data_IF_259611484057
#
_entry.id   IF_259611484057
#
_cell.length_a   1.000
_cell.length_b   1.000
_cell.length_c   1.000
_cell.angle_alpha   90.00
_cell.angle_beta   90.00
_cell.angle_gamma   90.00
#
_symmetry.space_group_name_H-M   'P 1'
#
loop_
_entity.id
_entity.type
_entity.pdbx_description
1 polymer ?
#
# COMPACT_ATOMS: atom_id res chain seq x y z
N UNK A 1 22.58 -36.19 17.25
CA UNK A 1 22.55 -34.60 17.29
C UNK A 1 21.99 -34.28 16.05
N UNK A 2 22.29 -34.55 14.75
CA UNK A 2 21.68 -34.71 13.22
C UNK A 2 20.33 -34.69 13.36
N UNK A 3 19.65 -35.95 13.70
CA UNK A 3 18.31 -36.33 13.49
C UNK A 3 17.33 -35.44 14.43
N UNK A 4 18.05 -34.41 15.76
CA UNK A 4 17.30 -33.26 16.79
C UNK A 4 16.93 -31.91 15.36
N UNK A 5 18.25 -31.92 14.84
CA UNK A 5 18.16 -30.43 14.26
C UNK A 5 17.39 -30.33 12.74
N UNK A 6 17.23 -31.58 12.59
CA UNK A 6 16.10 -31.84 11.14
C UNK A 6 14.53 -31.66 11.85
N UNK A 7 14.52 -32.43 12.70
CA UNK A 7 13.18 -32.50 13.69
C UNK A 7 12.83 -30.73 13.82
N UNK A 8 13.90 -30.06 14.12
CA UNK A 8 13.34 -28.32 14.73
C UNK A 8 13.16 -28.09 13.38
N UNK A 9 14.00 -27.54 12.11
CA UNK A 9 13.48 -27.56 11.06
C UNK A 9 12.11 -27.56 10.23
N UNK A 10 11.65 -29.12 10.30
CA UNK A 10 10.74 -29.50 10.05
C UNK A 10 9.41 -28.92 10.68
N UNK A 11 9.65 -28.89 12.07
CA UNK A 11 8.61 -27.98 12.85
C UNK A 11 8.58 -26.49 12.82
N UNK A 12 9.53 -26.21 12.69
CA UNK A 12 9.42 -24.28 12.30
C UNK A 12 8.39 -24.49 10.86
N UNK A 13 9.03 -25.28 9.71
CA UNK A 13 8.07 -25.12 8.77
C UNK A 13 6.59 -25.60 8.33
N UNK A 14 6.70 -26.56 9.25
CA UNK A 14 5.24 -26.70 9.69
C UNK A 14 3.83 -25.33 10.62
N UNK A 15 4.72 -25.13 11.86
CA UNK A 15 4.33 -23.85 12.05
C UNK A 15 4.41 -22.63 11.29
N UNK A 16 5.20 -22.10 10.09
CA UNK A 16 4.93 -21.22 9.11
C UNK A 16 3.91 -21.33 8.17
N UNK A 17 3.58 -22.90 7.76
CA UNK A 17 2.65 -23.45 6.67
C UNK A 17 1.08 -23.25 7.63
N UNK A 18 0.98 -23.44 9.19
CA UNK A 18 0.17 -23.60 9.97
C UNK A 18 -0.27 -22.03 10.02
N UNK A 19 0.25 -21.22 10.11
CA UNK A 19 0.46 -19.61 10.51
C UNK A 19 -0.39 -19.31 9.15
N UNK A 20 0.38 -19.36 8.13
CA UNK A 20 -0.18 -18.58 6.62
C UNK A 20 -1.74 -19.40 6.30
N UNK A 21 -1.73 -21.01 6.49
CA UNK A 21 -3.12 -21.55 6.11
C UNK A 21 -3.91 -20.97 7.16
N UNK A 22 -3.70 -20.70 8.78
CA UNK A 22 -4.52 -20.04 9.42
C UNK A 22 -4.84 -18.61 9.29
N UNK A 23 -4.26 -17.88 8.95
CA UNK A 23 -4.05 -16.47 8.26
C UNK A 23 -5.16 -16.19 6.90
N UNK A 24 -4.86 -17.24 5.73
CA UNK A 24 -5.25 -16.75 4.88
C UNK A 24 -6.74 -18.27 4.68
N UNK A 25 -6.66 -18.93 5.74
CA UNK A 25 -7.93 -20.06 5.00
C UNK A 25 -9.51 -19.37 4.72
N UNK A 26 -9.50 -18.23 5.42
CA UNK A 26 -10.50 -17.66 5.85
C UNK A 26 -11.24 -16.88 4.16
N UNK A 27 -9.96 -16.56 3.26
CA UNK A 27 -10.45 -16.39 2.12
C UNK A 27 -10.76 -17.21 1.00
N UNK A 28 -10.27 -18.59 1.14
CA UNK A 28 -10.70 -19.47 0.17
C UNK A 28 -11.82 -20.34 0.59
N UNK A 29 -12.21 -20.41 2.27
CA UNK A 29 -13.70 -20.34 2.83
C UNK A 29 -14.48 -19.69 2.53
N UNK A 30 -15.83 -19.57 1.10
CA UNK A 30 -17.17 -18.94 1.01
C UNK A 30 -18.01 -19.24 2.21
N UNK A 31 -17.16 -19.01 3.08
CA UNK A 31 -18.47 -19.44 4.02
C UNK A 31 -19.81 -18.47 4.11
N UNK A 32 -20.97 -18.66 4.15
CA UNK A 32 -22.08 -18.05 4.56
C UNK A 32 -22.03 -17.01 5.58
N UNK A 33 -20.95 -16.46 5.73
CA UNK A 33 -20.62 -15.19 7.23
C UNK A 33 -22.14 -14.81 7.17
N UNK A 34 -23.14 -14.76 8.23
CA UNK A 34 -23.93 -14.25 8.62
C UNK A 34 -23.81 -12.79 9.09
N UNK A 35 -24.31 -12.13 7.71
CA UNK A 35 -24.11 -10.21 7.75
C UNK A 35 -24.64 -9.55 8.92
N UNK A 36 -25.54 -10.06 9.89
CA UNK A 36 -25.93 -9.65 10.99
C UNK A 36 -24.85 -9.65 12.61
N UNK A 37 -23.69 -10.35 12.18
CA UNK A 37 -22.58 -10.51 13.38
C UNK A 37 -21.35 -9.72 13.15
N UNK A 38 -21.44 -8.81 12.12
CA UNK A 38 -20.43 -7.94 11.96
C UNK A 38 -20.62 -6.51 11.19
N UNK A 39 -20.70 -5.51 11.89
CA UNK A 39 -21.10 -4.39 11.76
C UNK A 39 -20.17 -3.80 10.64
N UNK A 40 -20.36 -3.62 9.29
CA UNK A 40 -19.61 -3.58 8.05
C UNK A 40 -19.47 -1.85 8.42
N UNK A 41 -20.21 -0.92 8.57
CA UNK A 41 -19.47 0.29 8.59
C UNK A 41 -18.40 0.90 9.49
N UNK A 42 -18.93 -0.17 10.78
CA UNK A 42 -18.42 0.33 11.66
C UNK A 42 -16.27 -0.15 11.66
N UNK A 43 -16.45 -1.63 11.28
CA UNK A 43 -15.03 -2.13 10.55
C UNK A 43 -14.46 -1.34 9.94
N UNK A 44 -15.19 -0.87 8.71
CA UNK A 44 -14.68 0.26 7.65
C UNK A 44 -13.82 1.72 8.47
N UNK A 45 -14.78 1.80 9.64
CA UNK A 45 -14.32 3.66 10.39
C UNK A 45 -13.23 2.64 10.91
N UNK A 46 -12.99 1.61 11.45
CA UNK A 46 -11.62 1.58 12.09
C UNK A 46 -10.67 1.14 11.52
N UNK A 47 -10.54 0.57 10.59
CA UNK A 47 -10.01 0.19 9.20
C UNK A 47 -8.86 1.28 8.85
N UNK A 48 -9.85 2.46 8.52
CA UNK A 48 -9.69 3.79 7.67
C UNK A 48 -8.87 4.56 8.64
N UNK A 49 -9.50 4.59 10.27
CA UNK A 49 -8.50 5.42 11.62
C UNK A 49 -7.39 4.58 11.34
N UNK A 50 -7.15 3.30 11.64
CA UNK A 50 -6.09 2.85 11.70
C UNK A 50 -4.77 3.00 10.51
N UNK A 51 -5.34 3.09 9.19
CA UNK A 51 -5.10 3.38 8.05
C UNK A 51 -4.12 5.03 8.26
N UNK A 52 -4.70 5.79 8.53
CA UNK A 52 -4.50 7.14 9.18
C UNK A 52 -3.57 7.54 9.98
N UNK A 53 -3.58 7.05 10.66
CA UNK A 53 -2.89 6.67 11.67
C UNK A 53 -1.05 6.02 11.46
N UNK A 54 -1.46 5.06 10.56
CA UNK A 54 -0.16 4.85 10.17
C UNK A 54 0.31 5.19 8.92
N UNK A 55 -0.56 6.32 8.13
CA UNK A 55 0.22 7.39 7.86
C UNK A 55 0.58 8.31 8.27
N UNK A 56 0.18 8.63 9.75
CA UNK A 56 0.88 9.46 10.77
C UNK A 56 2.51 9.06 11.20
N UNK A 57 2.25 8.45 11.34
CA UNK A 57 3.49 7.26 11.83
C UNK A 57 4.74 7.11 11.03
N UNK A 58 4.10 6.88 9.85
CA UNK A 58 5.19 7.08 8.65
C UNK A 58 5.71 8.55 8.38
N UNK A 59 5.29 9.55 8.31
CA UNK A 59 5.93 11.06 8.58
C UNK A 59 6.50 11.04 9.98
N UNK A 60 6.10 10.86 10.81
CA UNK A 60 7.13 10.69 12.12
C UNK A 60 8.38 10.07 11.92
N UNK A 61 8.36 8.49 11.52
CA UNK A 61 9.29 7.73 11.10
C UNK A 61 10.15 8.62 9.72
N UNK A 62 9.73 9.87 9.18
CA UNK A 62 10.78 10.14 8.02
C UNK A 62 11.19 11.55 8.32
N UNK A 63 11.10 11.76 10.20
CA UNK A 63 11.44 13.36 10.18
C UNK A 63 13.04 13.45 10.20
N UNK A 64 13.84 12.60 10.00
CA UNK A 64 15.42 12.83 10.08
C UNK A 64 15.69 13.45 8.25
N UNK A 65 14.30 13.39 7.93
CA UNK A 65 14.31 14.32 6.15
C UNK A 65 14.60 15.48 6.21
N UNK A 66 13.33 15.87 7.41
CA UNK A 66 12.82 16.89 7.82
C UNK A 66 13.91 18.10 8.81
N UNK A 67 15.03 18.92 8.19
CA UNK A 67 15.54 19.86 8.57
C UNK A 67 14.70 21.04 8.98
N UNK A 68 14.77 21.96 10.13
CA UNK A 68 14.10 23.29 10.18
C UNK A 68 15.22 23.92 9.96
N UNK A 69 16.56 23.97 10.33
CA UNK A 69 17.71 24.92 9.82
C UNK A 69 18.22 24.62 8.45
N UNK A 70 18.21 24.07 7.80
CA UNK A 70 18.23 23.79 6.31
C UNK A 70 17.10 23.21 5.03
N UNK A 71 16.75 24.15 4.26
CA UNK A 71 15.72 23.50 3.55
C UNK A 71 16.48 22.95 2.71
N UNK A 72 15.69 21.51 2.31
CA UNK A 72 16.20 20.56 1.49
C UNK A 72 15.00 20.12 0.56
N UNK A 73 15.25 20.11 -0.28
CA UNK A 73 14.56 19.84 -1.65
C UNK A 73 13.84 17.98 -1.52
N UNK A 74 15.16 17.50 -1.38
CA UNK A 74 14.88 15.98 -0.89
C UNK A 74 13.81 16.19 0.03
N UNK A 75 13.43 17.05 1.37
CA UNK A 75 11.92 16.68 2.19
C UNK A 75 10.96 17.18 1.33
N UNK A 76 11.28 18.14 0.72
CA UNK A 76 9.80 17.94 -0.19
C UNK A 76 8.87 17.31 -0.49
N UNK A 77 10.33 16.69 -1.94
CA UNK A 77 9.90 15.30 -2.28
C UNK A 77 8.79 14.24 -1.53
N UNK A 78 10.05 13.43 -0.41
CA UNK A 78 9.33 12.65 0.10
C UNK A 78 8.34 13.02 0.95
N UNK A 79 8.12 14.61 1.33
CA UNK A 79 6.95 14.67 1.53
C UNK A 79 5.49 14.49 0.82
N UNK A 80 5.90 15.13 -0.28
CA UNK A 80 5.25 15.25 -1.64
C UNK A 80 4.95 13.09 -2.19
N UNK A 81 5.51 12.56 -2.06
CA UNK A 81 5.81 10.73 -2.28
C UNK A 81 3.93 10.95 -1.09
N UNK A 82 4.14 10.60 0.23
CA UNK A 82 3.17 10.40 1.24
C UNK A 82 2.46 10.89 1.08
N UNK A 83 1.95 12.35 0.86
CA UNK A 83 0.76 12.63 1.05
C UNK A 83 0.07 12.14 -0.34
N UNK A 84 0.72 11.91 -1.59
CA UNK A 84 -0.10 12.11 -2.66
C UNK A 84 -0.53 10.28 -2.61
N UNK A 85 0.43 9.26 -1.93
CA UNK A 85 0.12 8.30 -1.34
C UNK A 85 -1.37 8.23 -0.44
N UNK A 86 -1.56 9.07 0.75
CA UNK A 86 -2.32 9.50 1.56
C UNK A 86 -3.80 9.81 0.33
N UNK A 87 -3.45 10.91 -0.43
CA UNK A 87 -4.35 11.58 -1.03
C UNK A 87 -5.28 10.52 -2.26
N UNK A 88 -4.04 9.23 -2.95
CA UNK A 88 -4.31 7.96 -3.37
C UNK A 88 -5.52 7.56 -2.67
N UNK A 89 -5.18 7.11 -1.33
CA UNK A 89 -5.84 6.05 -0.62
C UNK A 89 -7.91 6.99 -0.06
N UNK A 90 -7.21 8.13 0.21
CA UNK A 90 -8.81 8.86 0.35
C UNK A 90 -9.54 9.08 -0.61
N UNK A 91 -9.23 9.34 -1.98
CA UNK A 91 -9.48 9.48 -3.48
C UNK A 91 -10.81 7.87 -3.28
N UNK A 92 -9.88 6.95 -3.13
CA UNK A 92 -10.16 5.67 -3.60
C UNK A 92 -11.30 4.94 -2.19
N UNK A 93 -11.20 5.14 -1.04
CA UNK A 93 -11.82 4.80 -0.15
C UNK A 93 -13.23 5.67 0.36
N UNK A 94 -12.90 7.21 0.59
CA UNK A 94 -13.64 8.06 0.58
C UNK A 94 -14.89 8.33 -0.34
N UNK A 95 -13.86 8.54 -1.29
CA UNK A 95 -15.12 9.11 -2.33
C UNK A 95 -15.53 8.13 -3.18
N UNK A 96 -14.78 7.10 -3.52
CA UNK A 96 -15.65 5.99 -4.38
C UNK A 96 -16.27 4.62 -4.15
N UNK A 97 -15.25 4.36 -2.61
CA UNK A 97 -16.81 3.32 -2.15
C UNK A 97 -17.62 3.69 -1.72
N UNK A 98 -18.97 2.98 -1.43
CA UNK A 98 -20.26 2.90 -1.11
C UNK A 98 -19.97 2.20 0.45
N UNK A 99 -20.22 3.17 1.36
CA UNK A 99 -20.12 3.28 2.30
C UNK A 99 -21.29 2.21 2.93
N UNK A 100 -22.88 2.23 2.16
CA UNK A 100 -23.85 1.50 2.32
C UNK A 100 -23.93 0.30 1.63
N UNK A 101 -22.92 -0.27 0.88
CA UNK A 101 -23.45 -1.63 1.04
C UNK A 101 -22.55 -2.94 2.09
N UNK A 102 -23.62 -3.37 1.86
CA UNK A 102 -23.05 -4.70 2.72
C UNK A 102 -22.68 -6.12 2.18
N UNK A 103 -21.76 -5.86 1.65
CA UNK A 103 -21.39 -7.13 0.77
C UNK A 103 -19.43 -7.45 1.22
N UNK A 104 -19.43 -9.13 1.21
CA UNK A 104 -18.11 -9.27 1.92
C UNK A 104 -17.39 -8.17 2.96
N UNK A 105 -17.34 -8.18 3.93
CA UNK A 105 -16.03 -7.43 5.29
C UNK A 105 -14.64 -8.12 4.47
N UNK A 106 -14.68 -9.26 4.51
CA UNK A 106 -13.37 -9.79 4.58
C UNK A 106 -12.76 -9.44 3.40
N UNK A 107 -13.08 -9.09 1.91
CA UNK A 107 -11.78 -8.59 1.21
C UNK A 107 -11.37 -7.26 1.87
N UNK A 108 -12.35 -5.87 2.17
CA UNK A 108 -12.41 -4.82 2.50
C UNK A 108 -10.93 -4.76 3.89
N UNK A 109 -11.06 -5.56 4.66
CA UNK A 109 -10.32 -5.90 5.51
C UNK A 109 -8.81 -6.65 5.47
N UNK A 110 -8.70 -7.47 4.56
CA UNK A 110 -7.52 -7.97 3.64
C UNK A 110 -6.99 -6.88 3.21
N UNK A 111 -7.44 -5.90 2.67
CA UNK A 111 -7.18 -4.91 1.24
C UNK A 111 -6.32 -4.14 2.28
N UNK A 112 -7.29 -3.74 3.54
CA UNK A 112 -6.25 -2.35 4.35
C UNK A 112 -5.19 -3.13 5.63
N UNK A 113 -5.26 -4.58 5.51
CA UNK A 113 -4.15 -4.87 5.97
C UNK A 113 -2.76 -4.74 5.25
N UNK A 114 -3.00 -5.23 3.99
CA UNK A 114 -1.97 -4.91 2.78
C UNK A 114 -1.59 -3.38 2.53
N UNK A 115 -2.33 -2.72 2.71
CA UNK A 115 -2.04 -1.04 2.15
C UNK A 115 -1.06 -0.97 3.54
N UNK A 116 -1.80 -1.25 4.83
CA UNK A 116 -0.77 -0.87 6.03
C UNK A 116 0.66 -1.75 6.34
N UNK A 117 0.18 -3.20 5.33
CA UNK A 117 2.00 -3.44 5.66
C UNK A 117 2.58 -2.85 3.94
N UNK A 118 1.95 -2.61 3.80
CA UNK A 118 3.18 -1.53 2.51
C UNK A 118 3.55 -0.26 2.77
N UNK A 119 2.49 0.75 3.21
CA UNK A 119 2.97 1.49 3.83
C UNK A 119 4.52 1.38 4.70
N UNK A 120 4.36 0.34 5.87
CA UNK A 120 5.41 0.45 6.95
C UNK A 120 6.88 -0.04 5.85
N UNK A 121 5.83 -1.15 4.59
CA UNK A 121 7.35 -1.45 3.87
C UNK A 121 8.15 -0.19 3.59
N UNK A 122 7.51 0.85 3.03
CA UNK A 122 7.91 2.19 2.57
C UNK A 122 8.55 3.09 3.48
N UNK A 123 7.86 2.88 4.66
CA UNK A 123 8.65 3.59 6.31
C UNK A 123 10.29 2.76 6.02
N UNK A 124 10.39 1.56 5.72
CA UNK A 124 11.33 0.91 6.17
C UNK A 124 12.48 0.98 5.15
N UNK A 125 11.77 1.40 3.54
CA UNK A 125 12.98 1.62 2.52
C UNK A 125 13.72 2.97 2.89
N UNK A 126 12.86 3.78 3.05
CA UNK A 126 13.20 5.35 3.08
C UNK A 126 13.92 5.40 4.93
N UNK A 127 14.12 4.71 5.76
CA UNK A 127 15.22 4.26 7.01
C UNK A 127 16.48 4.35 6.27
N UNK A 128 16.25 2.75 5.05
CA UNK A 128 17.19 2.45 4.85
C UNK A 128 17.98 3.37 3.73
N UNK A 129 17.28 4.12 2.75
CA UNK A 129 17.79 5.09 2.03
C UNK A 129 19.07 5.92 2.89
N UNK A 130 18.16 6.76 4.21
CA UNK A 130 18.79 8.06 5.32
C UNK A 130 19.90 7.23 5.84
N UNK A 131 19.99 5.89 6.24
CA UNK A 131 20.99 5.38 7.08
C UNK A 131 22.36 4.44 6.05
N UNK A 132 21.68 4.30 5.07
CA UNK A 132 23.10 3.73 3.79
C UNK A 132 23.54 2.58 4.26
N UNK A 133 22.61 1.81 5.46
CA UNK A 133 23.14 0.05 6.03
C UNK A 133 23.16 -1.07 4.97
N UNK A 134 21.97 -0.43 4.25
CA UNK A 134 21.82 -1.77 3.41
C UNK A 134 21.62 -1.65 2.20
N UNK A 135 22.16 -2.84 1.60
CA UNK A 135 22.23 -3.15 -0.44
C UNK A 135 20.91 -2.27 -0.81
N UNK A 136 21.49 -1.47 -1.83
CA UNK A 136 20.91 -0.38 -2.44
C UNK A 136 19.80 -1.39 -3.12
N UNK A 137 20.07 -2.51 -3.60
CA UNK A 137 19.24 -3.52 -4.55
C UNK A 137 18.37 -4.25 -3.39
N UNK A 138 18.13 -4.35 -2.09
CA UNK A 138 17.35 -4.70 -1.57
C UNK A 138 16.05 -3.68 -1.06
N UNK A 139 17.08 -2.16 -0.92
CA UNK A 139 16.27 -0.78 -0.61
C UNK A 139 15.24 -0.75 -1.91
N UNK A 140 16.11 -0.44 -2.89
CA UNK A 140 15.36 -0.59 -4.28
C UNK A 140 13.95 -1.56 -4.40
N UNK A 141 14.20 -2.61 -3.83
CA UNK A 141 13.19 -3.77 -4.00
C UNK A 141 12.13 -4.05 -3.08
N UNK A 142 12.71 -2.96 -1.98
CA UNK A 142 11.76 -3.50 -1.06
C UNK A 142 10.71 -1.87 -1.21
N UNK A 143 11.28 -1.05 -2.03
CA UNK A 143 10.71 0.26 -2.19
C UNK A 143 9.51 0.09 -2.95
N UNK A 144 9.73 -0.76 -4.46
CA UNK A 144 9.12 -1.17 -5.69
C UNK A 144 8.17 -2.25 -5.29
N UNK A 145 8.32 -3.51 -4.20
CA UNK A 145 7.35 -4.02 -3.91
C UNK A 145 6.36 -2.92 -3.12
N UNK A 146 6.86 -2.24 -2.20
CA UNK A 146 5.72 -1.28 -1.27
C UNK A 146 4.92 -0.64 -2.21
N UNK A 147 5.31 0.18 -3.25
CA UNK A 147 4.40 0.55 -4.21
C UNK A 147 3.47 0.03 -4.92
N UNK A 148 3.41 -1.70 -5.38
CA UNK A 148 2.76 -2.43 -6.19
C UNK A 148 2.28 -3.06 -5.15
N UNK A 149 2.51 -3.05 -3.68
CA UNK A 149 1.17 -3.92 -2.98
C UNK A 149 -0.07 -2.87 -2.72
N UNK A 150 0.80 -1.25 -2.71
CA UNK A 150 -0.17 -0.21 -1.82
C UNK A 150 -1.30 0.01 -3.23
N UNK A 151 -0.54 -0.06 -4.36
CA UNK A 151 -1.49 0.34 -5.29
C UNK A 151 -2.67 -0.80 -5.99
N UNK A 152 -2.08 -2.05 -5.95
CA UNK A 152 -3.08 -3.16 -5.72
C UNK A 152 -4.09 -3.53 -5.09
N UNK A 153 -3.46 -3.08 -3.51
CA UNK A 153 -4.71 -3.17 -2.44
C UNK A 153 -5.60 -2.10 -2.94
N UNK A 154 -5.46 -1.03 -3.14
CA UNK A 154 -6.46 0.05 -3.06
C UNK A 154 -6.99 -0.40 -4.53
N UNK A 155 -6.56 -0.71 -5.46
CA UNK A 155 -7.33 -1.20 -6.61
C UNK A 155 -8.16 -2.58 -6.15
N UNK A 156 -7.69 -3.21 -5.05
CA UNK A 156 -8.74 -4.78 -4.92
C UNK A 156 -10.31 -4.01 -4.42
N UNK A 157 -10.04 -3.11 -3.89
CA UNK A 157 -11.50 -1.90 -3.66
C UNK A 157 -12.45 -1.24 -4.70
N UNK A 158 -12.15 -1.79 -5.90
CA UNK A 158 -12.96 -1.20 -7.12
C UNK A 158 -14.64 -2.32 -6.95
N UNK A 159 -14.56 -3.52 -6.33
CA UNK A 159 -16.06 -3.87 -6.44
C UNK A 159 -16.71 -3.78 -5.20
N UNK A 160 -16.29 -2.36 -4.56
CA UNK A 160 -17.14 -1.28 -3.55
C UNK A 160 -17.42 -0.08 -4.12
N UNK A 161 -17.05 0.13 -5.59
CA UNK A 161 -17.55 1.81 -6.01
C UNK A 161 -19.12 1.97 -6.15
N UNK A 162 -19.51 3.10 -5.57
CA UNK A 162 -21.01 3.60 -6.09
C UNK A 162 -20.94 3.25 -7.25
N UNK A 163 -22.89 2.88 -7.12
CA UNK A 163 -23.25 2.49 -8.80
C UNK A 163 -22.86 3.45 -9.63
N UNK A 164 -22.29 3.20 -11.13
CA UNK A 164 -22.46 4.21 -11.73
C UNK A 164 -20.61 4.09 -12.54
N UNK A 165 -20.42 4.48 -11.05
CA UNK A 165 -18.97 4.50 -11.51
C UNK A 165 -17.75 3.31 -12.69
N UNK A 166 -17.92 3.37 -13.52
CA UNK A 166 -17.22 2.57 -14.34
C UNK A 166 -15.73 2.77 -14.41
N UNK A 167 -14.67 1.94 -13.92
CA UNK A 167 -13.39 2.03 -13.70
C UNK A 167 -12.92 1.27 -14.98
N UNK A 168 -12.79 2.11 -16.02
CA UNK A 168 -12.35 1.63 -17.29
C UNK A 168 -10.93 1.12 -17.47
N UNK A 169 -10.76 0.05 -18.06
CA UNK A 169 -9.59 -0.92 -18.40
C UNK A 169 -8.40 0.17 -18.96
N UNK A 170 -8.43 1.03 -19.82
CA UNK A 170 -7.77 1.89 -19.96
C UNK A 170 -7.53 3.01 -18.77
N UNK A 171 -7.94 3.10 -17.76
CA UNK A 171 -7.68 3.19 -16.77
C UNK A 171 -6.74 2.86 -15.77
N UNK A 172 -6.90 1.67 -15.40
CA UNK A 172 -5.87 0.23 -15.36
C UNK A 172 -4.73 0.43 -15.93
N UNK A 173 -5.30 0.45 -16.96
CA UNK A 173 -3.73 0.49 -18.15
C UNK A 173 -2.99 1.25 -17.89
N UNK A 174 -3.60 2.82 -17.60
CA UNK A 174 -2.13 4.31 -17.04
C UNK A 174 -1.55 3.67 -16.13
N UNK A 175 -2.31 3.21 -15.06
CA UNK A 175 -2.09 3.08 -13.54
C UNK A 175 -0.65 2.55 -13.22
N UNK A 176 -1.27 0.65 -14.36
CA UNK A 176 0.39 -0.25 -14.23
C UNK A 176 1.42 0.31 -15.09
N UNK A 177 1.08 1.68 -16.13
CA UNK A 177 2.19 1.75 -17.39
C UNK A 177 2.58 2.80 -15.88
N UNK A 178 1.84 4.11 -15.21
CA UNK A 178 2.84 4.81 -14.17
C UNK A 178 3.63 4.06 -13.21
N UNK A 179 3.35 3.15 -12.78
CA UNK A 179 3.88 1.88 -12.14
C UNK A 179 5.26 1.41 -12.40
N UNK A 180 5.15 0.87 -14.16
CA UNK A 180 6.07 0.30 -14.93
C UNK A 180 7.14 1.30 -15.28
N UNK A 181 6.87 2.88 -15.39
CA UNK A 181 7.79 3.94 -15.73
C UNK A 181 8.33 4.07 -14.39
N UNK A 182 8.11 4.29 -13.60
CA UNK A 182 8.69 4.90 -12.07
C UNK A 182 9.51 3.55 -11.64
N UNK A 183 8.65 2.49 -11.48
CA UNK A 183 9.84 1.26 -11.38
C UNK A 183 10.91 1.00 -12.32
N UNK A 184 10.91 1.31 -13.42
CA UNK A 184 11.91 0.67 -14.09
C UNK A 184 13.00 2.57 -13.97
N UNK A 185 12.61 3.59 -13.53
CA UNK A 185 13.46 4.57 -13.09
C UNK A 185 14.15 4.71 -12.07
N UNK A 186 13.33 3.68 -11.10
CA UNK A 186 13.82 3.67 -9.64
C UNK A 186 15.03 2.35 -9.88
N UNK A 187 14.63 1.28 -10.61
CA UNK A 187 15.78 0.06 -11.53
C UNK A 187 17.30 0.54 -11.55
N UNK A 188 17.20 2.35 -12.22
CA UNK A 188 18.15 2.76 -12.74
C UNK A 188 19.27 3.88 -11.61
N UNK A 189 18.42 3.86 -10.12
CA UNK A 189 18.76 5.41 -9.53
C UNK A 189 19.68 4.60 -8.59
N UNK A 190 20.76 3.75 -8.95
CA UNK A 190 21.71 2.90 -7.50
C UNK A 190 22.25 4.05 -7.09
N UNK A 191 22.71 5.19 -7.04
CA UNK A 191 23.65 6.18 -6.64
C UNK A 191 23.17 7.42 -6.48
N UNK A 192 21.94 7.80 -7.10
CA UNK A 192 21.36 9.07 -7.11
C UNK A 192 20.02 9.29 -6.47
N UNK A 193 20.04 10.24 -5.66
CA UNK A 193 18.90 9.79 -4.70
C UNK A 193 17.50 10.41 -5.06
N UNK A 194 17.90 11.96 -6.15
CA UNK A 194 17.04 12.39 -6.92
C UNK A 194 16.16 11.57 -7.76
N UNK A 195 16.81 10.85 -8.72
CA UNK A 195 16.07 9.25 -9.57
C UNK A 195 15.30 8.71 -8.77
N UNK A 196 15.55 8.13 -7.76
CA UNK A 196 15.21 6.95 -7.13
C UNK A 196 14.10 7.75 -6.86
N UNK A 197 13.90 9.20 -5.92
CA UNK A 197 12.92 9.87 -5.49
C UNK A 197 11.29 10.21 -6.88
N UNK A 198 12.10 10.77 -8.02
CA UNK A 198 11.41 10.88 -8.94
C UNK A 198 11.08 9.55 -9.47
N UNK A 199 11.45 9.00 -9.82
CA UNK A 199 10.79 7.13 -9.89
C UNK A 199 9.70 6.98 -8.96
N UNK A 200 9.74 7.15 -7.36
CA UNK A 200 8.60 6.95 -6.74
C UNK A 200 7.14 7.79 -6.90
N UNK A 201 8.07 9.19 -7.21
CA UNK A 201 6.96 10.34 -7.42
C UNK A 201 6.33 9.94 -9.40
N UNK A 202 6.85 9.73 -9.83
CA UNK A 202 5.72 9.11 -11.31
C UNK A 202 5.10 8.30 -10.89
N UNK A 203 5.32 7.48 -9.97
CA UNK A 203 3.97 6.24 -10.08
C UNK A 203 3.18 7.14 -8.79
N UNK A 204 3.41 7.84 -7.81
CA UNK A 204 2.46 8.05 -6.74
C UNK A 204 1.35 9.25 -7.58
N UNK A 205 2.33 10.15 -8.05
CA UNK A 205 1.67 11.04 -8.72
C UNK A 205 0.70 11.16 -10.04
N UNK A 206 1.30 10.19 -10.25
CA UNK A 206 0.83 9.30 -11.99
C UNK A 206 -0.54 8.51 -11.38
N UNK A 207 -0.21 7.80 -10.27
CA UNK A 207 -2.19 6.91 -10.00
C UNK A 207 -2.30 8.06 -9.00
N UNK A 208 -2.31 8.83 -8.32
CA UNK A 208 -3.04 10.06 -8.10
C UNK A 208 -3.69 10.81 -9.24
N UNK A 209 -3.17 11.00 -10.13
CA UNK A 209 -3.73 11.84 -11.37
C UNK A 209 -4.80 11.37 -12.11
N UNK A 210 -4.21 9.75 -11.92
CA UNK A 210 -5.78 8.60 -12.41
C UNK A 210 -6.76 8.80 -11.99
N UNK A 211 -6.62 8.47 -10.53
CA UNK A 211 -7.76 8.34 -9.62
C UNK A 211 -8.38 9.86 -9.60
N UNK A 212 -8.22 11.06 -9.27
CA UNK A 212 -8.32 12.43 -9.42
C UNK A 212 -9.46 12.63 -10.61
N UNK A 213 -8.78 11.98 -11.78
CA UNK A 213 -9.78 12.12 -12.93
C UNK A 213 -10.74 11.59 -13.17
N UNK A 214 -10.81 10.06 -12.32
CA UNK A 214 -12.20 9.48 -12.09
C UNK A 214 -12.88 10.15 -11.29
N UNK A 215 -12.55 10.57 -10.05
CA UNK A 215 -13.28 11.54 -9.28
C UNK A 215 -14.51 12.18 -9.73
N UNK A 216 -13.48 13.40 -10.67
CA UNK A 216 -14.47 14.13 -11.30
C UNK A 216 -15.18 13.97 -11.98
N UNK A 217 -14.88 12.69 -12.46
CA UNK A 217 -15.84 12.49 -13.71
C UNK A 217 -17.05 11.95 -13.01
N UNK A 218 -17.29 11.68 -11.79
CA UNK A 218 -18.68 11.09 -11.35
C UNK A 218 -18.97 11.47 -10.19
N UNK A 219 -17.98 12.51 -9.36
CA UNK A 219 -18.78 13.07 -8.50
C UNK A 219 -19.09 14.95 -8.54
N UNK A 220 -19.54 15.22 -9.52
CA UNK A 220 -20.07 16.40 -10.01
C UNK A 220 -21.14 15.80 -8.79
#
# INVERSE_FOLDING_TARGET
MAILLGFHDIVIWIDVIAVITGAFLPFFLKGHFDEGVINFPHLVERFELLTIITFGEAVVGMTYFFDVTSFNITSILVFLIVISMFGSYVIQIHNLVNHHRVERSLRLMFSHYFIIISINLMTVAFEWLHSGEVNPHLEIGVMIISLIVFYASIMANKPYYKEGIKFLNGDLVKMILFTAVGSFVILFSMENIYLFLSGILIITLGNLSVLAKIQKKYLK
#
